data_IF_967749789193
#
_entry.id   IF_967749789193
#
_cell.length_a   1.000
_cell.length_b   1.000
_cell.length_c   1.000
_cell.angle_alpha   90.00
_cell.angle_beta   90.00
_cell.angle_gamma   90.00
#
_symmetry.space_group_name_H-M   'P 1'
#
loop_
_entity.id
_entity.type
_entity.pdbx_description
1 polymer ?
#
# COMPACT_ATOMS: atom_id res chain seq x y z
N UNK A 1 47.75 -18.07 -8.49
CA UNK A 1 46.32 -17.73 -9.71
C UNK A 1 45.36 -16.83 -8.90
N UNK A 2 45.53 -16.16 -8.33
CA UNK A 2 44.29 -14.98 -7.83
C UNK A 2 43.17 -14.27 -8.64
N UNK A 3 42.18 -14.74 -8.30
CA UNK A 3 41.43 -13.92 -8.68
C UNK A 3 41.22 -12.40 -8.25
N UNK A 4 40.94 -11.54 -9.24
CA UNK A 4 41.01 -10.02 -8.94
C UNK A 4 39.31 -10.05 -8.06
N UNK A 5 39.21 -9.74 -6.71
CA UNK A 5 38.31 -9.09 -5.96
C UNK A 5 37.69 -7.91 -6.21
N UNK A 6 36.77 -7.69 -7.38
CA UNK A 6 36.22 -6.30 -7.27
C UNK A 6 35.64 -6.22 -6.35
N UNK A 7 35.58 -4.78 -5.72
CA UNK A 7 35.25 -4.13 -4.67
C UNK A 7 33.93 -3.83 -5.05
N UNK A 8 32.70 -4.05 -4.25
CA UNK A 8 31.37 -3.75 -3.81
C UNK A 8 30.93 -1.75 -4.90
N UNK A 9 32.42 -0.98 -4.74
CA UNK A 9 32.30 0.34 -5.04
C UNK A 9 31.85 0.47 -6.95
N UNK A 10 31.91 -0.34 -7.13
CA UNK A 10 32.00 -0.39 -9.26
C UNK A 10 30.55 -0.46 -9.63
N UNK A 11 29.59 -1.05 -9.25
CA UNK A 11 28.18 -0.97 -9.50
C UNK A 11 27.39 0.52 -9.41
N UNK A 12 27.76 1.20 -9.47
CA UNK A 12 27.37 2.88 -9.24
C UNK A 12 27.76 3.43 -10.38
N UNK A 13 27.31 3.02 -11.92
CA UNK A 13 27.67 2.88 -13.21
C UNK A 13 26.37 3.09 -13.56
N UNK A 14 25.48 3.95 -13.64
CA UNK A 14 23.68 4.14 -13.63
C UNK A 14 23.20 5.56 -14.32
N UNK A 15 24.10 6.95 -14.32
CA UNK A 15 23.32 7.66 -14.83
C UNK A 15 23.72 9.16 -14.13
N UNK A 16 23.54 10.02 -13.98
CA UNK A 16 23.25 11.37 -12.87
C UNK A 16 22.21 11.00 -12.34
N UNK A 17 21.78 11.08 -11.00
CA UNK A 17 20.82 10.92 -10.29
C UNK A 17 19.51 11.88 -10.51
N UNK A 18 20.18 13.12 -10.50
CA UNK A 18 19.16 14.34 -10.75
C UNK A 18 18.57 14.31 -12.39
N UNK A 19 18.78 13.36 -13.68
CA UNK A 19 18.46 13.82 -14.68
C UNK A 19 16.92 13.76 -14.63
N UNK A 20 16.07 12.47 -13.78
CA UNK A 20 15.02 12.23 -13.60
C UNK A 20 13.91 13.48 -13.05
N UNK A 21 14.94 14.34 -12.45
CA UNK A 21 14.54 15.60 -11.44
C UNK A 21 14.28 16.41 -12.39
N UNK A 22 14.21 16.52 -14.01
CA UNK A 22 14.20 17.68 -14.98
C UNK A 22 12.74 17.26 -15.47
N UNK A 23 11.96 19.04 -15.85
CA UNK A 23 11.63 18.32 -16.37
C UNK A 23 10.92 18.14 -17.76
N UNK A 24 11.80 18.08 -18.63
CA UNK A 24 11.59 17.13 -19.88
C UNK A 24 11.95 16.04 -19.91
N UNK A 25 13.13 15.54 -19.22
CA UNK A 25 12.57 13.94 -18.59
C UNK A 25 11.34 13.28 -17.92
N UNK A 26 10.80 14.33 -17.15
CA UNK A 26 9.22 14.06 -17.04
C UNK A 26 8.14 13.97 -18.08
N UNK A 27 8.28 14.66 -18.82
CA UNK A 27 7.69 15.01 -20.27
C UNK A 27 7.65 13.69 -20.85
N UNK A 28 9.47 13.35 -21.19
CA UNK A 28 9.67 12.41 -22.16
C UNK A 28 9.09 10.81 -21.37
N UNK A 29 9.15 10.75 -19.91
CA UNK A 29 8.22 9.56 -19.60
C UNK A 29 6.99 9.53 -19.71
N UNK A 30 6.26 10.64 -19.40
CA UNK A 30 4.79 10.10 -19.58
C UNK A 30 4.26 10.39 -21.16
N UNK A 31 5.15 10.73 -22.13
CA UNK A 31 5.02 10.20 -23.60
C UNK A 31 5.14 8.91 -23.56
N UNK A 32 5.83 8.56 -22.63
CA UNK A 32 6.22 7.07 -23.01
C UNK A 32 5.13 6.03 -22.30
N UNK A 33 4.59 6.69 -21.08
CA UNK A 33 3.55 6.13 -20.28
C UNK A 33 2.00 6.21 -21.12
N UNK A 34 1.88 6.92 -22.22
CA UNK A 34 0.80 7.18 -23.37
C UNK A 34 0.58 6.46 -24.00
N UNK A 35 1.94 5.70 -24.62
CA UNK A 35 2.24 4.80 -25.40
C UNK A 35 1.25 3.74 -26.31
N UNK A 36 0.92 3.95 -27.67
CA UNK A 36 -0.21 2.89 -28.12
C UNK A 36 0.32 1.43 -28.01
N UNK A 37 1.57 1.21 -27.78
CA UNK A 37 2.23 -0.02 -27.52
C UNK A 37 1.63 -0.58 -25.54
N UNK A 38 0.99 -1.53 -25.52
CA UNK A 38 1.15 -1.93 -24.03
C UNK A 38 2.23 -2.29 -23.38
N UNK A 39 3.16 -2.84 -24.13
CA UNK A 39 4.35 -3.37 -23.80
C UNK A 39 5.10 -2.04 -23.63
N UNK A 40 5.02 -1.10 -24.17
CA UNK A 40 5.99 0.12 -24.28
C UNK A 40 5.28 0.93 -22.56
N UNK A 41 3.99 0.96 -22.81
CA UNK A 41 3.82 1.75 -21.17
C UNK A 41 3.83 0.71 -20.41
N UNK A 42 3.94 -0.56 -20.15
CA UNK A 42 4.83 -1.43 -19.01
C UNK A 42 5.84 -1.25 -18.72
N UNK A 43 6.84 -1.20 -19.78
CA UNK A 43 8.24 -1.19 -19.36
C UNK A 43 8.57 0.27 -18.76
N UNK A 44 7.71 1.53 -19.13
CA UNK A 44 8.00 2.89 -18.95
C UNK A 44 7.44 2.77 -17.40
N UNK A 45 5.95 2.12 -16.85
CA UNK A 45 5.57 2.15 -15.22
C UNK A 45 7.31 0.83 -14.62
N UNK A 46 7.14 0.13 -15.03
CA UNK A 46 8.49 -0.92 -14.94
C UNK A 46 9.74 0.18 -14.21
N UNK A 47 10.06 0.81 -15.32
CA UNK A 47 11.36 1.46 -14.94
C UNK A 47 11.33 2.87 -13.74
N UNK A 48 9.79 3.35 -14.23
CA UNK A 48 9.78 4.51 -12.95
C UNK A 48 9.15 3.66 -11.61
N UNK A 49 8.63 2.86 -11.61
CA UNK A 49 8.63 1.90 -10.30
C UNK A 49 10.04 1.84 -9.12
N UNK A 50 10.83 1.30 -10.22
CA UNK A 50 12.31 1.19 -9.89
C UNK A 50 12.95 2.08 -9.50
N UNK A 51 12.25 3.13 -10.27
CA UNK A 51 13.05 4.23 -9.46
C UNK A 51 12.70 4.87 -8.62
N UNK A 52 11.44 5.14 -8.47
CA UNK A 52 10.94 5.90 -6.99
C UNK A 52 11.33 5.02 -5.74
N UNK A 53 10.93 3.58 -5.73
CA UNK A 53 11.46 2.48 -4.75
C UNK A 53 12.99 3.01 -4.45
N UNK A 54 13.84 3.38 -5.71
CA UNK A 54 15.62 3.57 -4.91
C UNK A 54 15.41 4.87 -4.35
N UNK A 55 14.75 5.85 -4.91
CA UNK A 55 14.58 7.19 -4.76
C UNK A 55 13.52 7.61 -3.90
N UNK A 56 12.69 7.69 -2.51
CA UNK A 56 11.23 8.28 -2.32
C UNK A 56 11.51 9.63 -2.77
N UNK A 57 12.45 10.52 -3.12
CA UNK A 57 11.82 11.95 -3.10
C UNK A 57 11.65 11.81 -4.72
N UNK A 58 11.68 10.92 -5.94
CA UNK A 58 11.02 11.15 -6.97
C UNK A 58 9.75 10.75 -6.73
N UNK A 59 9.05 10.09 -5.14
CA UNK A 59 7.64 9.31 -5.26
C UNK A 59 6.61 10.29 -5.65
N UNK A 60 7.10 11.68 -4.70
CA UNK A 60 6.46 12.86 -5.15
C UNK A 60 5.97 12.86 -6.41
N UNK A 61 6.93 13.25 -7.23
CA UNK A 61 6.90 14.24 -8.39
C UNK A 61 6.19 13.34 -9.16
N UNK A 62 6.43 11.78 -9.45
CA UNK A 62 5.83 10.70 -10.36
C UNK A 62 4.50 9.77 -10.09
N UNK A 63 4.31 10.41 -8.51
CA UNK A 63 3.33 9.22 -8.61
C UNK A 63 1.58 9.74 -8.66
N UNK A 64 1.33 11.09 -9.30
CA UNK A 64 0.02 11.50 -9.77
C UNK A 64 0.16 10.94 -11.82
N UNK A 65 1.87 10.21 -11.92
CA UNK A 65 1.85 9.92 -13.74
C UNK A 65 1.36 8.39 -13.33
N UNK A 66 2.31 7.71 -12.11
CA UNK A 66 1.95 6.63 -11.94
C UNK A 66 0.58 5.88 -11.45
N UNK A 67 0.23 6.49 -10.29
CA UNK A 67 -1.52 6.03 -10.16
C UNK A 67 -2.85 5.76 -10.88
N UNK A 68 -2.12 7.11 -12.10
CA UNK A 68 -3.35 7.16 -13.45
C UNK A 68 -3.15 5.96 -13.88
N UNK A 69 -2.29 4.88 -13.99
CA UNK A 69 -1.72 3.44 -14.66
C UNK A 69 -2.98 2.33 -14.13
N UNK A 70 -3.17 2.79 -13.01
CA UNK A 70 -3.89 1.84 -12.27
C UNK A 70 -5.58 1.51 -13.30
N UNK A 71 -5.68 2.69 -14.06
CA UNK A 71 -6.85 2.22 -14.76
C UNK A 71 -6.79 1.99 -16.53
N UNK A 72 -4.70 1.89 -16.75
CA UNK A 72 -4.52 1.37 -17.87
C UNK A 72 -5.71 0.12 -18.34
N UNK A 73 -5.57 0.36 -19.85
CA UNK A 73 -6.26 -0.90 -20.61
C UNK A 73 -5.54 -2.13 -20.66
N UNK A 74 -4.06 -2.00 -21.10
CA UNK A 74 -3.63 -3.31 -20.19
C UNK A 74 -3.73 -3.84 -19.30
N UNK A 75 -3.82 -4.75 -18.90
CA UNK A 75 -3.93 -5.78 -17.86
C UNK A 75 -2.45 -6.00 -17.05
N UNK A 76 -1.18 -6.16 -18.21
CA UNK A 76 0.08 -6.39 -17.60
C UNK A 76 0.48 -4.79 -16.89
N UNK A 77 -0.05 -4.30 -17.63
CA UNK A 77 0.52 -2.49 -16.94
C UNK A 77 -0.37 -2.59 -15.26
N UNK A 78 -1.38 -2.53 -15.85
CA UNK A 78 -2.27 -2.39 -14.29
C UNK A 78 -1.52 -3.58 -13.48
N UNK A 79 -1.28 -4.85 -13.56
CA UNK A 79 -0.54 -5.90 -12.47
C UNK A 79 0.78 -5.04 -12.47
N UNK A 80 1.24 -4.49 -12.99
CA UNK A 80 2.62 -3.71 -12.99
C UNK A 80 2.48 -2.85 -11.66
N UNK A 81 1.34 -2.03 -12.09
CA UNK A 81 1.06 -0.58 -10.84
C UNK A 81 0.93 -0.73 -9.98
N UNK A 82 0.25 -2.12 -9.34
CA UNK A 82 -0.34 -3.14 -8.16
C UNK A 82 0.65 -3.41 -7.48
N UNK A 83 1.44 -4.07 -7.80
CA UNK A 83 3.00 -4.24 -7.75
C UNK A 83 3.56 -3.36 -7.47
N UNK A 84 3.98 -2.39 -7.53
CA UNK A 84 4.91 -1.30 -7.44
C UNK A 84 3.83 -0.31 -5.83
N UNK A 85 2.58 -0.10 -6.33
CA UNK A 85 2.03 0.84 -5.03
C UNK A 85 2.45 -0.22 -4.11
N UNK A 86 2.27 -1.77 -4.01
CA UNK A 86 2.19 -2.39 -2.84
C UNK A 86 3.94 -2.33 -1.89
N UNK A 87 4.86 -1.88 -2.94
CA UNK A 87 6.26 -2.29 -2.78
C UNK A 87 6.24 -1.14 -1.93
N UNK A 88 5.88 0.52 -2.74
CA UNK A 88 5.28 1.88 -1.87
C UNK A 88 5.04 1.81 -0.36
N UNK A 89 4.30 0.53 -0.29
CA UNK A 89 3.13 0.55 1.07
C UNK A 89 4.17 -0.48 1.86
N UNK A 90 4.90 -0.73 1.55
CA UNK A 90 5.96 -1.90 2.70
C UNK A 90 7.22 -0.71 2.45
N UNK A 91 7.80 0.07 1.82
CA UNK A 91 9.32 0.05 1.87
C UNK A 91 9.44 1.92 2.04
N UNK A 92 8.51 2.56 1.66
CA UNK A 92 7.94 3.68 2.36
C UNK A 92 6.40 3.61 3.22
N UNK A 93 6.56 3.15 4.79
CA UNK A 93 5.26 3.59 5.35
C UNK A 93 4.78 4.84 5.27
N UNK A 94 5.79 5.73 5.87
CA UNK A 94 5.04 7.30 6.11
C UNK A 94 4.74 8.35 4.83
N UNK A 95 4.66 7.39 3.97
CA UNK A 95 4.41 8.08 1.97
C UNK A 95 3.02 8.67 2.36
N UNK A 96 2.81 10.10 2.04
CA UNK A 96 1.81 11.00 2.09
C UNK A 96 0.37 10.37 1.75
N UNK A 97 0.49 9.32 0.93
CA UNK A 97 -0.07 8.52 -0.46
C UNK A 97 -1.12 7.48 -0.33
N UNK A 98 -0.10 7.03 0.96
CA UNK A 98 -0.42 5.37 1.43
C UNK A 98 -1.88 5.07 1.32
N UNK A 99 -2.52 5.65 1.88
CA UNK A 99 -4.50 5.37 2.02
C UNK A 99 -4.85 5.63 0.75
N UNK A 100 -4.56 6.66 -0.21
CA UNK A 100 -5.19 6.78 -1.52
C UNK A 100 -4.44 5.27 -2.79
N UNK A 101 -3.41 5.19 -2.51
CA UNK A 101 -3.17 4.29 -3.26
C UNK A 101 -3.67 2.60 -2.70
N UNK A 102 -3.91 2.36 -1.03
CA UNK A 102 -4.97 1.25 -1.14
C UNK A 102 -6.50 1.23 -1.24
N UNK A 103 -6.69 2.64 -1.62
CA UNK A 103 -8.61 2.67 -1.67
C UNK A 103 -8.21 2.40 -3.17
N UNK A 104 -7.18 3.11 -4.23
CA UNK A 104 -7.64 2.72 -5.52
C UNK A 104 -7.07 1.39 -5.99
N UNK A 105 -6.22 0.50 -5.10
CA UNK A 105 -6.22 -0.84 -5.34
C UNK A 105 -7.12 -1.75 -4.89
N UNK A 106 -8.13 -1.50 -3.75
CA UNK A 106 -9.17 -2.25 -3.53
C UNK A 106 -10.21 -2.20 -4.57
N UNK A 107 -9.96 -0.76 -4.82
CA UNK A 107 -11.34 -0.48 -5.97
C UNK A 107 -10.99 -1.54 -7.43
N UNK A 108 -9.96 -2.72 -7.25
CA UNK A 108 -9.84 -3.21 -8.31
C UNK A 108 -10.01 -4.68 -8.27
N UNK A 109 -10.74 -4.61 -7.01
CA UNK A 109 -11.24 -6.23 -6.80
C UNK A 109 -12.06 -7.12 -7.47
N UNK A 110 -12.93 -6.09 -8.20
CA UNK A 110 -13.73 -6.62 -9.25
C UNK A 110 -13.11 -6.78 -10.84
N UNK A 111 -12.07 -6.43 -11.28
CA UNK A 111 -11.61 -6.19 -12.25
C UNK A 111 -11.16 -7.87 -12.49
N UNK A 112 -10.47 -8.10 -14.20
CA UNK A 112 -9.98 -9.18 -14.33
C UNK A 112 -9.50 -10.24 -13.25
N UNK A 113 -9.60 -11.22 -13.52
CA UNK A 113 -9.23 -12.55 -12.55
C UNK A 113 -7.97 -12.21 -12.22
N UNK A 114 -7.27 -12.15 -13.13
CA UNK A 114 -5.47 -12.11 -12.66
C UNK A 114 -5.20 -10.57 -11.86
N UNK A 115 -6.07 -9.57 -12.20
CA UNK A 115 -5.69 -8.57 -11.47
C UNK A 115 -6.53 -8.66 -10.04
N UNK A 116 -7.78 -9.12 -9.88
CA UNK A 116 -8.57 -9.74 -8.55
C UNK A 116 -7.46 -10.69 -7.48
N UNK A 117 -6.74 -11.42 -8.07
CA UNK A 117 -5.90 -12.34 -7.69
C UNK A 117 -5.29 -11.71 -7.19
N UNK A 118 -4.42 -10.82 -7.96
CA UNK A 118 -3.12 -9.78 -7.52
C UNK A 118 -3.67 -8.79 -6.42
N UNK A 119 -4.63 -8.41 -6.17
CA UNK A 119 -5.35 -7.45 -5.23
C UNK A 119 -5.87 -8.16 -3.94
N UNK A 120 -5.94 -9.24 -3.99
CA UNK A 120 -6.12 -10.07 -2.44
C UNK A 120 -4.89 -11.03 -2.23
N UNK A 121 -4.31 -11.02 -2.88
CA UNK A 121 -2.78 -11.25 -2.27
C UNK A 121 -1.84 -10.13 -1.67
N UNK A 122 -2.09 -9.20 -2.20
CA UNK A 122 -1.74 -7.57 -2.19
C UNK A 122 -2.12 -7.64 -0.56
N UNK A 123 -3.34 -7.43 -0.52
CA UNK A 123 -4.04 -6.83 0.94
C UNK A 123 -3.75 -8.22 1.86
N UNK A 124 -3.64 -9.33 1.73
CA UNK A 124 -3.33 -10.72 2.70
C UNK A 124 -2.06 -10.25 3.20
N UNK A 125 -0.85 -9.71 2.48
CA UNK A 125 0.53 -9.14 2.34
C UNK A 125 0.47 -8.17 3.79
N UNK A 126 -0.48 -7.17 3.51
CA UNK A 126 -0.31 -6.02 4.06
C UNK A 126 -1.11 -5.47 4.88
N UNK A 127 -2.25 -6.60 5.36
CA UNK A 127 -3.45 -6.15 6.29
C UNK A 127 -3.56 -7.63 7.02
N UNK A 128 -3.73 -8.63 5.99
CA UNK A 128 -4.27 -10.02 6.85
C UNK A 128 -3.00 -10.99 6.76
N UNK A 129 -1.92 -10.72 7.23
CA UNK A 129 -0.82 -11.78 7.77
C UNK A 129 -0.78 -11.46 9.08
N UNK A 130 -0.86 -12.29 9.89
CA UNK A 130 -0.86 -12.59 11.53
C UNK A 130 0.83 -11.85 11.92
N UNK A 131 0.44 -10.84 13.06
CA UNK A 131 1.66 -9.76 13.26
C UNK A 131 2.30 -10.83 14.69
N UNK A 132 3.31 -10.68 14.75
CA UNK A 132 3.93 -11.36 15.68
C UNK A 132 3.84 -10.62 17.29
N UNK A 133 3.17 -11.10 18.70
CA UNK A 133 3.13 -10.49 19.29
C UNK A 133 4.23 -9.31 20.12
N UNK A 134 5.17 -9.51 19.75
CA UNK A 134 6.14 -8.24 20.10
C UNK A 134 5.79 -7.24 18.90
N UNK A 135 5.42 -7.13 17.82
CA UNK A 135 5.44 -6.17 16.88
C UNK A 135 4.52 -5.59 16.99
N UNK A 136 4.32 -4.46 18.11
CA UNK A 136 2.87 -3.73 18.40
C UNK A 136 2.64 -2.05 17.48
N UNK A 137 3.84 -2.08 16.80
CA UNK A 137 4.10 -1.08 16.23
C UNK A 137 3.42 -1.07 14.80
N UNK A 138 3.89 -2.64 14.39
CA UNK A 138 2.96 -2.85 12.57
C UNK A 138 1.82 -3.42 13.09
N UNK A 139 1.33 -3.43 14.33
CA UNK A 139 -0.02 -3.67 14.63
C UNK A 139 -0.48 -2.38 14.77
N UNK A 140 -0.40 -1.28 14.86
CA UNK A 140 -0.68 0.17 15.11
C UNK A 140 -0.92 0.07 13.77
N UNK A 141 0.42 0.47 13.07
CA UNK A 141 0.41 0.64 12.00
C UNK A 141 -0.66 0.35 10.67
N UNK A 142 -1.37 -1.02 10.67
CA UNK A 142 -1.88 -1.58 9.84
C UNK A 142 -3.37 -1.51 10.33
N UNK A 143 -3.59 -1.03 11.85
CA UNK A 143 -4.64 -0.61 12.20
C UNK A 143 -5.34 0.50 11.70
N UNK A 144 -4.14 2.08 11.66
CA UNK A 144 -4.51 3.11 11.06
C UNK A 144 -4.89 2.92 10.16
N UNK A 145 -3.81 2.14 9.28
CA UNK A 145 -4.09 2.36 7.60
C UNK A 145 -5.18 1.62 7.12
N UNK A 146 -6.06 0.68 7.89
CA UNK A 146 -7.30 0.04 7.90
C UNK A 146 -8.27 1.36 7.95
N UNK A 147 -8.29 1.50 9.08
CA UNK A 147 -8.95 2.86 9.43
C UNK A 147 -8.91 4.04 8.69
N UNK A 148 -7.79 4.81 7.80
CA UNK A 148 -7.69 5.60 7.55
C UNK A 148 -8.70 5.08 6.04
N UNK A 149 -8.54 4.05 5.35
CA UNK A 149 -8.89 3.36 4.04
C UNK A 149 -10.41 3.39 3.99
N UNK A 150 -10.73 2.94 5.59
CA UNK A 150 -12.67 2.97 5.87
C UNK A 150 -13.09 4.02 5.80
N UNK A 151 -12.10 4.95 6.33
CA UNK A 151 -12.71 6.74 6.54
C UNK A 151 -12.76 7.27 5.50
N UNK A 152 -12.22 7.32 4.71
CA UNK A 152 -11.65 7.83 3.24
C UNK A 152 -12.80 6.99 2.03
N UNK A 153 -13.19 6.18 2.81
CA UNK A 153 -14.47 5.83 1.51
C UNK A 153 -15.79 5.76 1.96
N UNK A 154 -16.41 6.76 3.44
CA UNK A 154 -17.59 6.62 3.82
C UNK A 154 -18.43 7.53 2.73
N UNK A 155 -18.38 8.03 1.71
CA UNK A 155 -18.96 8.47 0.86
C UNK A 155 -19.41 7.65 -0.19
N UNK A 156 -18.16 6.66 -0.56
CA UNK A 156 -18.75 5.84 -1.69
C UNK A 156 -19.01 3.98 -1.30
N UNK A 157 -19.07 4.36 0.06
CA UNK A 157 -19.83 2.77 0.02
C UNK A 157 -18.76 1.46 0.67
N UNK A 158 -19.12 0.74 1.16
CA UNK A 158 -18.00 -0.42 1.90
C UNK A 158 -18.18 -1.62 0.89
N UNK A 159 -18.79 -2.24 -0.40
CA UNK A 159 -19.37 -2.99 -1.06
C UNK A 159 -17.71 -3.58 -1.51
N UNK A 160 -16.53 -2.69 -2.04
CA UNK A 160 -15.46 -3.23 -2.40
C UNK A 160 -14.50 -4.14 -0.95
N UNK A 161 -14.75 -3.54 -0.06
CA UNK A 161 -13.76 -3.60 1.04
C UNK A 161 -14.43 -5.23 1.51
N UNK A 162 -15.90 -5.29 1.82
CA UNK A 162 -16.85 -6.30 1.86
C UNK A 162 -16.46 -7.58 0.74
N UNK A 163 -16.31 -7.21 -0.30
CA UNK A 163 -15.59 -8.02 -1.41
C UNK A 163 -14.35 -8.45 -1.56
N UNK A 164 -13.72 -8.13 -0.80
CA UNK A 164 -12.12 -8.43 -0.44
C UNK A 164 -12.24 -8.89 0.24
N UNK A 165 -12.85 -8.86 1.54
CA UNK A 165 -12.74 -9.51 2.63
C UNK A 165 -13.42 -10.97 2.44
N UNK A 166 -14.20 -11.08 2.26
CA UNK A 166 -14.95 -11.91 2.02
C UNK A 166 -14.06 -13.43 0.88
N UNK A 167 -13.61 -12.31 -0.32
CA UNK A 167 -12.65 -13.34 -1.34
C UNK A 167 -11.68 -13.92 -0.05
N UNK A 168 -10.92 -13.22 0.55
CA UNK A 168 -10.09 -13.38 1.77
C UNK A 168 -10.43 -14.86 2.40
N UNK A 169 -11.32 -14.61 3.17
CA UNK A 169 -11.95 -15.75 3.99
C UNK A 169 -12.04 -16.78 3.54
N UNK A 170 -13.18 -16.63 2.13
CA UNK A 170 -13.52 -17.82 1.22
C UNK A 170 -12.44 -18.54 0.95
N UNK A 171 -11.01 -17.96 0.54
CA UNK A 171 -10.10 -18.81 0.05
C UNK A 171 -9.20 -19.44 1.22
N UNK A 172 -9.63 -19.58 2.19
CA UNK A 172 -9.20 -20.15 3.49
C UNK A 172 -10.22 -20.81 4.05
N UNK A 173 -11.23 -21.33 3.45
CA UNK A 173 -12.47 -22.46 4.20
C UNK A 173 -12.12 -23.38 4.59
N UNK A 174 -11.45 -24.00 3.49
CA UNK A 174 -11.09 -25.43 3.78
C UNK A 174 -9.48 -25.64 4.17
N UNK A 175 -8.77 -24.61 3.74
CA UNK A 175 -7.69 -24.75 4.59
C UNK A 175 -7.18 -24.87 6.16
N UNK A 176 -6.18 -26.35 5.83
CA UNK A 176 -5.61 -26.54 7.66
C UNK A 176 -5.48 -25.35 8.70
N UNK A 177 -4.36 -24.28 7.75
CA UNK A 177 -3.63 -23.18 8.35
C UNK A 177 -4.81 -22.17 7.71
N UNK A 178 -5.16 -21.47 8.63
CA UNK A 178 -6.26 -19.84 8.36
C UNK A 178 -5.75 -18.54 8.81
N UNK A 179 -4.48 -17.99 7.91
CA UNK A 179 -3.54 -16.86 8.47
C UNK A 179 -4.43 -15.64 8.30
N UNK A 180 -5.55 -15.66 7.65
CA UNK A 180 -6.11 -14.56 7.53
C UNK A 180 -7.13 -14.56 8.28
N UNK A 181 -7.75 -15.76 9.11
CA UNK A 181 -8.89 -15.50 10.40
C UNK A 181 -7.99 -15.28 11.33
N UNK A 182 -6.94 -15.54 11.87
CA UNK A 182 -5.93 -14.93 12.76
C UNK A 182 -5.68 -13.59 12.97
N UNK A 183 -5.46 -13.08 11.86
CA UNK A 183 -5.00 -11.67 11.68
C UNK A 183 -6.15 -10.70 12.00
N UNK A 184 -7.47 -11.58 11.42
CA UNK A 184 -8.44 -10.32 11.57
C UNK A 184 -9.05 -10.46 12.82
N UNK A 185 -8.52 -11.61 13.31
CA UNK A 185 -9.33 -11.86 14.89
C UNK A 185 -8.06 -11.09 16.05
N UNK A 186 -7.24 -10.38 15.82
CA UNK A 186 -6.18 -9.87 16.02
C UNK A 186 -6.49 -8.31 16.03
N UNK A 187 -6.36 -7.95 14.87
CA UNK A 187 -6.80 -6.78 14.25
C UNK A 187 -8.42 -6.24 14.99
N UNK A 188 -9.07 -6.93 15.46
CA UNK A 188 -10.30 -6.93 15.97
C UNK A 188 -10.21 -6.78 17.55
N UNK A 189 -9.65 -7.24 17.84
CA UNK A 189 -8.75 -7.57 19.69
C UNK A 189 -8.28 -5.89 19.92
N UNK A 190 -7.19 -5.44 19.37
CA UNK A 190 -6.31 -4.37 19.15
C UNK A 190 -7.15 -3.45 18.99
N UNK A 191 -8.42 -3.37 18.19
CA UNK A 191 -9.09 -2.48 18.01
C UNK A 191 -10.14 -1.93 19.00
N UNK A 192 -10.68 -3.33 19.41
CA UNK A 192 -11.41 -3.54 20.83
C UNK A 192 -11.19 -2.66 22.00
N UNK A 193 -9.31 -3.04 22.18
CA UNK A 193 -8.51 -2.44 23.23
C UNK A 193 -8.20 -1.24 23.39
N UNK A 194 -8.12 -0.27 21.88
CA UNK A 194 -7.87 1.15 21.67
C UNK A 194 -9.09 1.89 22.04
N UNK A 195 -10.34 0.87 21.54
CA UNK A 195 -11.61 1.62 21.62
C UNK A 195 -11.84 1.52 23.27
N UNK A 196 -11.61 0.98 24.25
CA UNK A 196 -11.70 0.90 25.50
C UNK A 196 -10.91 1.46 26.18
N UNK A 197 -9.51 1.89 25.59
CA UNK A 197 -8.94 2.42 26.66
C UNK A 197 -9.06 3.83 26.42
N UNK A 198 -9.64 4.47 24.87
CA UNK A 198 -9.80 5.75 25.17
C UNK A 198 -11.52 6.15 25.50
N UNK A 199 -12.02 5.47 25.86
CA UNK A 199 -13.13 5.44 26.44
C UNK A 199 -12.87 5.83 28.23
N UNK A 200 -12.15 5.24 28.75
CA UNK A 200 -11.14 4.99 30.28
C UNK A 200 -10.70 6.68 30.32
N UNK A 201 -10.20 7.12 29.02
CA UNK A 201 -9.06 8.39 28.85
C UNK A 201 -10.12 9.36 28.84
N UNK A 202 -11.16 9.10 28.24
CA UNK A 202 -12.72 10.34 28.48
C UNK A 202 -13.16 10.24 29.82
N UNK A 203 -13.07 9.42 29.69
CA UNK A 203 -14.13 9.42 31.55
C UNK A 203 -12.90 10.02 32.29
N UNK A 204 -11.83 9.39 32.75
CA UNK A 204 -10.86 10.16 33.26
C UNK A 204 -10.64 11.42 33.03
N UNK A 205 -10.64 11.98 31.83
CA UNK A 205 -10.51 13.52 32.08
C UNK A 205 -11.87 14.27 32.52
N UNK A 206 -12.98 13.49 32.12
CA UNK A 206 -14.10 13.74 33.15
C UNK A 206 -14.48 14.13 34.34
N UNK A 207 -13.71 13.22 34.81
CA UNK A 207 -13.24 12.91 36.54
C UNK A 207 -12.34 13.72 36.75
N UNK A 208 -11.20 14.06 36.19
CA UNK A 208 -10.55 15.52 36.37
C UNK A 208 -10.23 16.48 36.00
N UNK A 209 -12.11 17.03 34.71
CA UNK A 209 -12.31 18.49 34.82
C UNK A 209 -12.89 19.23 36.07
N UNK A 210 -12.67 20.07 36.64
CA UNK A 210 -12.78 20.38 37.94
C UNK A 210 -13.78 21.97 37.67
N UNK A 211 -13.99 21.76 36.49
CA UNK A 211 -14.67 22.94 36.25
C UNK A 211 -16.71 22.16 36.23
N UNK A 212 -16.65 21.11 35.94
CA UNK A 212 -17.89 20.75 35.34
C UNK A 212 -18.38 19.88 36.86
N UNK A 213 -17.79 19.87 37.86
CA UNK A 213 -18.09 20.01 39.24
C UNK A 213 -18.97 21.25 40.17
N UNK A 214 -18.86 22.04 39.35
CA UNK A 214 -18.98 23.40 39.73
C UNK A 214 -20.80 24.01 39.17
N UNK A 215 -21.33 23.10 38.24
CA UNK A 215 -22.45 23.51 37.76
C UNK A 215 -23.64 22.24 37.87
#
# INVERSE_FOLDING_TARGET
MQTPHLSPHLLQYGGNPSILARLDMQRGVHGRLMDNSTSVREAAVELLGRFVLCRPQLAEQYYDMLIERILDTGISVRKRVIKILRDICIEQPTFPKITEMCVKMIRRVNDEEGIKKLVNETFQKLWFTPTPHHDKEAMTRKILNITDVVAACRDTGYDWFEQLLQNLLKSEEDASYKPVKKACTQLVDNLVEHILKYEESLSGNIIYNPLLKLL
#
